data_IF_593307735367
#
_entry.id   IF_593307735367
#
_cell.length_a   1.000
_cell.length_b   1.000
_cell.length_c   1.000
_cell.angle_alpha   90.00
_cell.angle_beta   90.00
_cell.angle_gamma   90.00
#
_symmetry.space_group_name_H-M   'P 1'
#
loop_
_entity.id
_entity.type
_entity.pdbx_description
1 polymer ?
#
# COMPACT_ATOMS: atom_id res chain seq x y z
N UNK A 1 -51.94 -3.01 9.37
CA UNK A 1 -51.19 -2.39 9.99
C UNK A 1 -50.74 -1.63 8.54
N UNK A 2 -51.01 0.03 8.75
CA UNK A 2 -50.86 0.81 7.44
C UNK A 2 -49.63 1.32 7.52
N UNK A 3 -48.31 0.86 6.86
CA UNK A 3 -47.52 1.22 6.85
C UNK A 3 -46.79 2.08 5.15
N UNK A 4 -46.86 3.50 5.03
CA UNK A 4 -46.24 4.19 4.08
C UNK A 4 -45.24 3.99 3.54
N UNK A 5 -43.77 3.73 4.36
CA UNK A 5 -42.67 3.63 3.93
C UNK A 5 -42.09 1.98 4.16
N UNK A 6 -42.02 1.18 2.92
CA UNK A 6 -41.50 -0.16 3.50
C UNK A 6 -40.10 -0.23 2.40
N UNK A 7 -39.16 -0.28 2.80
CA UNK A 7 -37.66 -0.18 2.47
C UNK A 7 -37.12 -1.41 1.50
N UNK A 8 -37.69 -2.70 2.27
CA UNK A 8 -38.08 -4.02 1.76
C UNK A 8 -38.16 -4.13 0.76
N UNK A 9 -39.05 -3.29 -0.22
CA UNK A 9 -39.18 -2.73 -1.58
C UNK A 9 -38.33 -3.16 -2.38
N UNK A 10 -37.30 -2.72 -2.03
CA UNK A 10 -36.18 -2.36 -2.92
C UNK A 10 -34.63 -3.35 -2.57
N UNK A 11 -35.11 -4.15 -2.25
CA UNK A 11 -34.53 -5.53 -1.95
C UNK A 11 -34.71 -6.97 -2.23
N UNK A 12 -36.42 -6.70 -2.97
CA UNK A 12 -36.99 -8.51 -2.89
C UNK A 12 -36.82 -9.25 -4.12
N UNK A 13 -35.68 -8.47 -4.88
CA UNK A 13 -34.96 -9.34 -6.29
C UNK A 13 -33.84 -8.71 -6.27
N UNK A 14 -33.08 -9.74 -6.98
CA UNK A 14 -31.49 -9.49 -7.24
C UNK A 14 -31.50 -8.13 -8.05
N UNK A 15 -32.31 -8.14 -9.28
CA UNK A 15 -32.53 -7.08 -10.59
C UNK A 15 -33.12 -5.45 -9.82
N UNK A 16 -33.75 -5.42 -8.64
CA UNK A 16 -33.88 -4.34 -7.44
C UNK A 16 -33.02 -3.70 -6.86
N UNK A 17 -32.24 -5.52 -6.12
CA UNK A 17 -30.92 -4.94 -5.50
C UNK A 17 -29.54 -4.33 -6.81
N UNK A 18 -29.61 -4.80 -7.78
CA UNK A 18 -28.50 -4.33 -8.63
C UNK A 18 -28.89 -3.01 -8.88
N UNK A 19 -30.66 -2.52 -9.42
CA UNK A 19 -30.63 -1.27 -9.61
C UNK A 19 -30.66 -0.14 -8.48
N UNK A 20 -30.50 -0.21 -7.70
CA UNK A 20 -30.51 0.39 -6.37
C UNK A 20 -29.27 0.41 -5.51
N UNK A 21 -27.87 -0.33 -6.83
CA UNK A 21 -27.03 -0.46 -5.30
C UNK A 21 -26.11 0.92 -5.93
N UNK A 22 -25.88 1.62 -4.84
CA UNK A 22 -25.29 2.87 -4.73
C UNK A 22 -23.38 2.90 -5.28
N UNK A 23 -23.01 1.32 -5.01
CA UNK A 23 -21.42 1.47 -4.57
C UNK A 23 -21.01 0.13 -5.54
N UNK A 24 -20.28 0.83 -6.69
CA UNK A 24 -20.05 -0.62 -7.52
C UNK A 24 -18.80 -0.03 -7.46
N UNK A 25 -18.05 -1.43 -6.89
CA UNK A 25 -16.44 -2.07 -7.34
C UNK A 25 -15.86 -1.94 -8.56
N UNK A 26 -14.88 -1.34 -9.11
CA UNK A 26 -14.82 -2.48 -10.43
C UNK A 26 -12.60 -2.66 -10.27
N UNK A 27 -12.41 -3.28 -11.00
CA UNK A 27 -11.31 -4.14 -11.02
C UNK A 27 -9.68 -2.60 -10.81
N UNK A 28 -10.66 -1.64 -11.84
CA UNK A 28 -9.41 -0.57 -12.18
C UNK A 28 -9.06 0.01 -10.82
N UNK A 29 -10.33 -0.07 -9.81
CA UNK A 29 -9.91 0.91 -8.45
C UNK A 29 -9.23 0.08 -7.51
N UNK A 30 -8.34 -1.59 -7.99
CA UNK A 30 -8.25 -2.47 -7.20
C UNK A 30 -6.16 -2.38 -7.72
N UNK A 31 -4.83 -2.38 -6.79
CA UNK A 31 -3.68 -2.07 -6.57
C UNK A 31 -3.87 -3.46 -6.26
N UNK A 32 -2.76 -4.44 -6.76
CA UNK A 32 -1.86 -5.48 -6.76
C UNK A 32 -0.82 -5.10 -5.72
N UNK A 33 -0.74 -5.57 -5.12
CA UNK A 33 0.67 -5.83 -4.15
C UNK A 33 1.20 -6.80 -4.60
N UNK A 34 2.68 -6.63 -4.84
CA UNK A 34 3.55 -7.68 -4.77
C UNK A 34 4.76 -7.27 -4.08
N UNK A 35 5.57 -8.55 -3.69
CA UNK A 35 7.21 -8.92 -2.63
C UNK A 35 8.08 -9.32 -4.15
N UNK A 36 9.00 -8.74 -4.62
CA UNK A 36 9.64 -8.58 -4.84
C UNK A 36 11.42 -9.24 -4.48
N UNK A 37 11.86 -10.50 -4.05
CA UNK A 37 13.27 -10.85 -3.14
C UNK A 37 14.64 -11.23 -4.07
N UNK A 38 15.59 -10.41 -3.63
CA UNK A 38 16.74 -11.39 -4.55
C UNK A 38 17.63 -12.33 -4.11
N UNK A 39 18.16 -13.00 -4.33
CA UNK A 39 19.02 -14.25 -4.25
C UNK A 39 18.32 -15.57 -4.19
N UNK A 40 16.71 -15.54 -4.83
CA UNK A 40 16.05 -16.33 -4.92
C UNK A 40 15.79 -17.29 -6.16
N UNK A 41 15.91 -18.44 -6.39
CA UNK A 41 15.93 -19.41 -8.03
C UNK A 41 14.17 -19.63 -8.21
N UNK A 42 13.48 -19.24 -7.22
CA UNK A 42 12.03 -20.06 -7.37
C UNK A 42 10.97 -19.04 -6.30
N UNK A 43 9.85 -18.89 -6.45
CA UNK A 43 8.99 -17.76 -5.89
C UNK A 43 8.87 -18.68 -4.61
N UNK A 44 9.11 -17.86 -3.38
CA UNK A 44 8.53 -18.24 -2.01
C UNK A 44 7.14 -17.93 -1.57
N UNK A 45 6.41 -19.18 -1.10
CA UNK A 45 4.81 -18.63 -0.69
C UNK A 45 5.30 -17.99 0.94
N UNK A 46 4.40 -17.01 1.13
CA UNK A 46 4.45 -16.40 2.26
C UNK A 46 3.45 -16.99 3.51
N UNK A 47 3.83 -17.41 4.58
CA UNK A 47 3.49 -18.43 5.26
C UNK A 47 2.25 -17.96 5.84
N UNK A 48 2.34 -16.52 6.49
CA UNK A 48 1.19 -15.66 7.13
C UNK A 48 0.04 -15.42 6.26
N UNK A 49 1.08 -15.23 5.03
CA UNK A 49 -0.23 -14.52 3.83
C UNK A 49 -0.63 -15.79 2.82
N UNK A 50 -1.62 -16.92 2.95
CA UNK A 50 -1.96 -17.78 2.06
C UNK A 50 -2.27 -17.43 0.82
N UNK A 51 -1.70 -17.78 -0.46
CA UNK A 51 -1.55 -17.42 -1.59
C UNK A 51 -1.01 -15.53 -2.20
N UNK A 52 -0.14 -15.84 -1.59
CA UNK A 52 1.20 -14.66 -1.59
C UNK A 52 2.50 -15.27 -1.87
N UNK A 53 3.48 -15.19 -2.60
CA UNK A 53 4.66 -15.14 -2.51
C UNK A 53 5.56 -13.82 -2.68
N UNK A 54 6.67 -14.52 -1.92
CA UNK A 54 8.06 -13.23 -2.33
C UNK A 54 7.93 -14.06 -4.15
N UNK A 55 8.35 -12.94 -5.22
CA UNK A 55 8.71 -13.20 -6.36
C UNK A 55 10.30 -13.14 -6.51
N UNK A 56 10.64 -13.54 -7.35
CA UNK A 56 11.92 -13.45 -8.00
C UNK A 56 11.63 -12.42 -9.13
N UNK A 57 12.26 -11.66 -10.01
CA UNK A 57 12.11 -10.97 -10.95
C UNK A 57 11.45 -11.61 -11.72
N UNK A 58 12.24 -12.78 -12.30
CA UNK A 58 11.66 -13.94 -13.59
C UNK A 58 10.28 -14.26 -13.03
N UNK A 59 10.02 -14.39 -11.98
CA UNK A 59 8.13 -14.85 -11.40
C UNK A 59 7.39 -13.70 -11.77
N UNK A 60 7.82 -12.83 -10.94
CA UNK A 60 7.24 -11.38 -11.08
C UNK A 60 6.74 -11.13 -12.16
N UNK A 61 7.15 -10.98 -13.84
CA UNK A 61 6.39 -10.58 -14.53
C UNK A 61 5.12 -11.08 -15.24
N UNK A 62 5.07 -12.75 -15.34
CA UNK A 62 4.06 -13.77 -15.40
C UNK A 62 3.15 -13.28 -14.25
N UNK A 63 3.34 -12.87 -13.04
CA UNK A 63 2.44 -12.26 -12.14
C UNK A 63 1.49 -11.43 -12.21
N UNK A 64 2.38 -10.51 -12.80
CA UNK A 64 2.03 -8.83 -13.02
C UNK A 64 1.02 -9.14 -14.16
N UNK A 65 1.53 -9.61 -15.31
CA UNK A 65 0.62 -10.39 -16.63
C UNK A 65 -0.59 -10.45 -16.65
N UNK A 66 -0.89 -11.48 -14.89
CA UNK A 66 -2.16 -12.34 -14.57
C UNK A 66 -3.08 -10.93 -14.14
N UNK A 67 -2.34 -10.23 -12.98
CA UNK A 67 -3.22 -9.28 -12.80
C UNK A 67 -3.65 -7.99 -13.83
N UNK A 68 -2.85 -7.76 -14.58
CA UNK A 68 -3.38 -6.93 -15.87
C UNK A 68 -4.54 -7.82 -16.72
N UNK A 69 -4.24 -8.80 -16.94
CA UNK A 69 -5.68 -10.00 -17.82
C UNK A 69 -6.89 -9.75 -16.92
N UNK A 70 -6.48 -9.46 -15.53
CA UNK A 70 -8.21 -9.80 -14.41
C UNK A 70 -8.50 -8.16 -14.59
N UNK A 71 -7.56 -7.19 -14.86
CA UNK A 71 -7.93 -5.93 -15.15
C UNK A 71 -7.41 -4.88 -14.24
N UNK A 72 -6.53 -5.32 -13.46
CA UNK A 72 -6.09 -5.08 -12.53
C UNK A 72 -4.75 -3.53 -13.42
N UNK A 73 -5.24 -2.34 -13.13
CA UNK A 73 -4.13 -0.97 -13.87
C UNK A 73 -3.19 -0.36 -13.16
N UNK A 74 -3.17 -0.88 -11.83
CA UNK A 74 -1.93 -0.53 -10.87
C UNK A 74 -1.47 -1.83 -10.13
N UNK A 75 -0.12 -1.38 -10.05
CA UNK A 75 0.58 -2.97 -9.10
C UNK A 75 1.18 -1.87 -7.93
N UNK A 76 1.77 -2.26 -7.04
CA UNK A 76 2.59 -1.55 -5.97
C UNK A 76 3.70 -2.56 -5.45
N UNK A 77 4.98 -2.25 -5.79
CA UNK A 77 6.16 -3.17 -5.68
C UNK A 77 6.72 -2.92 -3.73
N UNK A 78 7.38 -4.09 -3.19
CA UNK A 78 8.34 -4.22 -2.28
C UNK A 78 9.37 -4.50 -2.36
N UNK A 79 10.26 -4.21 -2.29
CA UNK A 79 11.84 -5.01 -2.33
C UNK A 79 12.07 -5.41 -1.36
N UNK A 80 12.79 -6.87 -1.25
CA UNK A 80 13.58 -7.28 -0.06
C UNK A 80 14.93 -8.08 -0.90
N UNK A 81 15.63 -7.05 0.00
CA UNK A 81 17.25 -7.45 -0.16
C UNK A 81 17.87 -8.33 0.30
N UNK A 82 19.00 -9.08 0.22
CA UNK A 82 19.61 -9.83 1.27
C UNK A 82 20.03 -9.40 2.74
N UNK A 83 19.78 -10.23 3.29
CA UNK A 83 20.34 -9.44 5.21
C UNK A 83 21.75 -9.00 4.49
N UNK A 84 22.89 -9.43 3.70
CA UNK A 84 24.03 -8.67 4.04
C UNK A 84 24.42 -7.07 3.25
N UNK A 85 23.18 -6.68 2.61
CA UNK A 85 23.10 -5.81 1.46
C UNK A 85 22.20 -4.59 2.75
N UNK A 86 21.44 -5.22 3.75
CA UNK A 86 20.86 -4.42 4.82
C UNK A 86 22.19 -3.35 5.31
N UNK A 87 22.37 -1.85 5.92
CA UNK A 87 22.42 -1.10 6.71
C UNK A 87 21.83 -0.60 7.43
N UNK A 88 22.80 0.28 8.25
CA UNK A 88 22.12 1.44 9.17
C UNK A 88 20.91 2.27 8.35
N UNK A 89 21.72 2.56 7.32
CA UNK A 89 20.99 3.98 6.72
C UNK A 89 20.35 3.29 5.33
N UNK A 90 19.88 1.60 5.32
CA UNK A 90 19.32 1.32 3.91
C UNK A 90 19.84 1.52 2.56
N UNK A 91 21.35 1.78 2.73
CA UNK A 91 21.53 2.27 1.25
C UNK A 91 21.44 1.81 -0.32
N UNK A 92 20.76 0.36 0.33
CA UNK A 92 20.58 -0.83 -1.22
C UNK A 92 18.84 0.02 -1.69
N UNK A 93 18.42 0.82 -0.86
CA UNK A 93 17.34 1.00 -1.30
C UNK A 93 16.97 2.35 -2.32
N UNK A 94 18.34 2.82 -2.77
CA UNK A 94 18.35 3.64 -3.90
C UNK A 94 19.47 3.21 -4.66
N UNK A 95 20.38 2.09 -4.47
CA UNK A 95 20.69 1.63 -5.36
C UNK A 95 20.16 0.97 -7.07
N UNK A 96 20.68 1.43 -7.97
CA UNK A 96 20.16 1.20 -9.44
C UNK A 96 20.15 -0.26 -9.45
N UNK A 97 21.22 -1.12 -8.99
CA UNK A 97 21.23 -2.62 -9.05
C UNK A 97 20.58 -3.09 -7.90
N UNK A 98 19.74 -2.80 -6.99
CA UNK A 98 19.00 -2.95 -6.14
C UNK A 98 17.62 -3.64 -6.54
N UNK A 99 17.37 -4.62 -5.55
CA UNK A 99 15.70 -5.87 -6.27
C UNK A 99 15.14 -4.69 -6.61
N UNK A 100 14.78 -3.84 -6.30
CA UNK A 100 13.16 -3.40 -6.50
C UNK A 100 13.73 -2.13 -7.48
N UNK A 101 14.62 -1.45 -7.72
CA UNK A 101 14.85 -0.18 -8.73
C UNK A 101 14.54 -1.55 -10.03
N UNK A 102 15.23 -3.12 -10.05
CA UNK A 102 15.39 -3.78 -11.08
C UNK A 102 14.25 -4.77 -11.17
N UNK A 103 13.03 -4.83 -10.61
CA UNK A 103 11.54 -5.12 -10.28
C UNK A 103 10.88 -3.77 -11.19
N UNK A 104 11.45 -2.58 -10.84
CA UNK A 104 10.25 -1.56 -11.53
C UNK A 104 10.96 -1.38 -12.71
N UNK A 105 11.92 -1.63 -13.13
CA UNK A 105 12.61 -1.29 -14.53
C UNK A 105 12.27 -2.96 -15.56
N UNK A 106 12.33 -3.79 -14.73
CA UNK A 106 11.61 -4.83 -15.60
C UNK A 106 10.04 -5.19 -15.97
N UNK A 107 9.21 -4.48 -15.04
CA UNK A 107 7.84 -4.55 -15.25
C UNK A 107 7.90 -2.89 -16.21
N UNK A 108 8.61 -1.55 -15.98
CA UNK A 108 8.65 -0.67 -17.25
C UNK A 108 8.87 -1.27 -18.42
N UNK A 109 10.28 -2.29 -18.77
CA UNK A 109 10.04 -2.95 -19.76
C UNK A 109 9.12 -3.37 -20.38
N UNK A 110 8.66 -4.26 -19.79
CA UNK A 110 7.39 -5.45 -20.21
C UNK A 110 6.36 -5.10 -20.21
N UNK A 111 5.24 -4.00 -19.36
CA UNK A 111 4.21 -3.50 -20.25
C UNK A 111 3.80 -1.99 -20.59
N UNK A 112 5.18 -1.09 -20.19
CA UNK A 112 5.12 0.00 -20.52
C UNK A 112 4.28 1.25 -19.71
N UNK A 113 3.17 1.68 -20.57
CA UNK A 113 2.40 2.03 -20.27
C UNK A 113 0.82 1.85 -19.78
N UNK A 114 0.90 0.57 -20.03
CA UNK A 114 -0.52 -0.71 -19.68
C UNK A 114 -0.67 -0.35 -18.63
N UNK A 115 0.15 -0.44 -17.50
CA UNK A 115 0.20 -0.69 -16.07
C UNK A 115 0.94 0.51 -15.08
N UNK A 116 0.03 0.90 -14.38
CA UNK A 116 0.97 2.04 -13.12
C UNK A 116 1.47 1.06 -12.45
N UNK A 117 3.28 1.10 -12.66
CA UNK A 117 3.72 0.37 -11.53
C UNK A 117 4.30 2.25 -10.62
N UNK A 118 3.89 1.48 -9.31
CA UNK A 118 3.88 1.81 -8.28
C UNK A 118 5.26 1.21 -7.43
N UNK A 119 5.68 1.94 -6.41
CA UNK A 119 6.60 1.07 -5.73
C UNK A 119 6.61 1.84 -4.44
N UNK A 120 6.57 0.94 -3.32
CA UNK A 120 6.80 1.61 -1.50
C UNK A 120 8.33 2.16 -1.36
N UNK A 121 8.32 3.57 -0.95
CA UNK A 121 9.23 4.55 -1.01
C UNK A 121 9.41 4.32 0.83
N UNK A 122 10.19 3.62 1.51
CA UNK A 122 10.33 3.24 2.96
C UNK A 122 11.66 2.48 2.78
N UNK A 123 12.54 2.57 4.05
CA UNK A 123 13.69 2.22 4.02
C UNK A 123 13.36 0.82 5.43
N UNK A 124 12.66 0.35 5.87
CA UNK A 124 12.22 -0.41 6.37
C UNK A 124 12.57 -1.97 6.26
N UNK A 125 12.26 -2.41 4.78
CA UNK A 125 13.10 -3.49 4.07
C UNK A 125 14.43 -3.44 3.79
N UNK A 126 15.58 -2.36 3.99
CA UNK A 126 16.60 -2.35 3.70
C UNK A 126 17.62 -1.45 4.71
N UNK A 127 17.06 -1.40 5.95
CA UNK A 127 17.88 -0.98 7.64
C UNK A 127 18.24 -1.94 7.80
N UNK A 128 19.08 -2.76 8.55
CA UNK A 128 19.41 -3.81 9.38
C UNK A 128 18.52 -3.86 10.70
N UNK A 129 18.20 -2.05 11.51
CA UNK A 129 17.38 -2.32 12.12
C UNK A 129 15.34 -2.65 12.17
N UNK A 130 15.56 -2.66 10.64
CA UNK A 130 13.87 -2.48 10.22
C UNK A 130 12.71 -1.37 11.16
N UNK A 131 13.53 -0.44 11.11
CA UNK A 131 13.09 0.86 10.41
C UNK A 131 12.47 2.27 9.74
N UNK A 132 11.86 2.39 9.66
CA UNK A 132 11.38 3.65 8.35
C UNK A 132 12.47 4.71 8.19
N UNK A 133 13.56 4.54 9.02
CA UNK A 133 14.55 6.15 8.90
C UNK A 133 15.53 5.62 9.73
N UNK A 134 16.95 6.68 9.85
CA UNK A 134 18.24 6.58 9.95
C UNK A 134 18.09 7.07 11.92
N UNK A 135 18.61 6.09 12.84
CA UNK A 135 18.23 6.33 14.40
C UNK A 135 19.59 6.68 14.55
N UNK A 136 18.64 7.56 15.54
CA UNK A 136 19.77 8.70 16.71
C UNK A 136 19.51 8.57 17.72
N UNK A 137 20.35 8.67 18.82
CA UNK A 137 20.20 8.92 20.41
C UNK A 137 19.72 9.60 20.59
N UNK A 138 18.38 10.06 21.23
CA UNK A 138 17.76 10.84 21.96
C UNK A 138 18.25 11.85 22.85
N UNK A 139 19.79 11.50 23.39
CA UNK A 139 20.42 11.97 24.36
C UNK A 139 20.10 11.73 26.12
N UNK A 140 19.31 10.73 25.84
CA UNK A 140 18.43 9.90 27.39
C UNK A 140 19.06 8.38 27.18
N UNK A 141 19.75 7.62 25.98
CA UNK A 141 19.53 6.85 25.96
C UNK A 141 18.81 5.77 24.63
N UNK A 142 17.70 6.78 24.14
CA UNK A 142 16.56 5.88 23.30
C UNK A 142 17.35 6.32 21.66
N UNK A 143 17.09 4.81 20.79
CA UNK A 143 17.16 5.11 19.55
C UNK A 143 15.79 5.84 19.08
N UNK A 144 15.53 6.93 18.29
CA UNK A 144 14.51 7.32 17.60
C UNK A 144 15.01 7.55 16.03
N UNK A 145 13.94 7.86 15.38
CA UNK A 145 14.22 7.95 13.95
C UNK A 145 14.41 9.58 13.45
N UNK A 146 15.64 9.98 13.29
CA UNK A 146 16.16 11.22 12.58
C UNK A 146 14.70 11.52 11.64
N UNK A 147 14.51 12.49 11.61
CA UNK A 147 13.47 12.87 10.60
C UNK A 147 13.80 13.37 9.58
N UNK A 148 14.72 14.67 9.45
CA UNK A 148 15.65 15.30 8.38
C UNK A 148 16.68 14.72 7.45
N UNK A 149 17.30 13.78 8.79
CA UNK A 149 18.62 12.81 7.82
C UNK A 149 17.32 12.03 7.36
N UNK A 150 16.29 11.08 7.40
CA UNK A 150 15.67 10.58 6.60
C UNK A 150 15.04 10.90 5.79
N UNK A 151 14.64 12.38 5.55
CA UNK A 151 13.78 12.54 4.31
C UNK A 151 14.49 12.88 3.44
N UNK A 152 15.78 13.04 3.49
CA UNK A 152 17.05 13.25 2.61
C UNK A 152 17.48 11.75 1.57
N UNK A 153 17.23 10.69 2.00
CA UNK A 153 17.35 9.17 1.88
C UNK A 153 16.35 9.00 1.26
N UNK A 154 15.00 9.59 1.70
CA UNK A 154 13.48 9.15 0.44
C UNK A 154 13.62 9.63 -0.44
N UNK A 155 14.66 11.35 -0.58
CA UNK A 155 14.63 11.93 -1.73
C UNK A 155 15.47 11.48 -2.88
N UNK A 156 16.59 10.53 -2.15
CA UNK A 156 17.50 9.66 -3.26
C UNK A 156 16.44 8.47 -3.58
N UNK A 157 15.93 7.52 -2.84
CA UNK A 157 15.40 6.79 -2.79
C UNK A 157 13.88 6.82 -4.26
N UNK A 158 13.15 8.01 -4.15
CA UNK A 158 12.35 8.76 -4.81
C UNK A 158 12.91 9.18 -6.60
N UNK A 159 13.75 9.37 -6.65
CA UNK A 159 14.61 9.82 -7.72
C UNK A 159 15.52 8.19 -8.31
N UNK A 160 15.35 7.13 -7.73
CA UNK A 160 16.32 6.60 -8.27
C UNK A 160 15.02 5.74 -8.61
N UNK A 161 13.60 5.53 -8.07
CA UNK A 161 12.74 4.78 -8.60
C UNK A 161 12.21 5.49 -9.70
N UNK A 162 12.08 6.29 -10.07
CA UNK A 162 11.87 7.11 -11.47
C UNK A 162 12.61 6.98 -12.29
N UNK A 163 14.26 6.96 -12.13
CA UNK A 163 15.09 6.64 -13.05
C UNK A 163 14.69 4.95 -13.57
N UNK A 164 14.63 4.19 -12.74
CA UNK A 164 14.18 3.04 -12.86
C UNK A 164 12.86 2.87 -13.86
N UNK A 165 12.10 3.74 -13.66
CA UNK A 165 10.79 3.78 -14.35
C UNK A 165 9.51 4.08 -13.98
N UNK A 166 9.76 4.10 -12.22
CA UNK A 166 8.48 4.16 -11.46
C UNK A 166 7.55 5.22 -12.22
N UNK A 167 5.87 5.14 -12.60
CA UNK A 167 4.98 5.67 -12.53
C UNK A 167 4.52 6.97 -11.51
N UNK A 168 4.39 6.57 -10.10
CA UNK A 168 4.18 7.05 -8.97
C UNK A 168 5.07 6.31 -8.03
N UNK A 169 5.75 7.08 -6.91
CA UNK A 169 6.40 7.07 -5.84
C UNK A 169 5.13 6.98 -4.48
N UNK A 170 5.63 5.81 -3.52
CA UNK A 170 4.63 5.75 -2.80
C UNK A 170 4.94 6.07 -1.34
N UNK A 171 5.60 7.22 -0.45
CA UNK A 171 6.19 7.20 0.73
C UNK A 171 5.27 6.73 2.08
N UNK A 172 5.87 5.85 2.84
CA UNK A 172 5.26 4.81 3.95
C UNK A 172 5.96 5.33 5.17
N UNK A 173 6.78 6.38 5.00
CA UNK A 173 7.70 6.49 6.47
C UNK A 173 7.24 7.12 7.28
N UNK A 174 6.03 8.10 6.95
CA UNK A 174 5.47 9.17 8.03
C UNK A 174 6.40 10.02 8.56
N UNK A 175 7.52 10.53 8.01
CA UNK A 175 8.46 11.52 8.35
C UNK A 175 7.72 13.01 7.57
N UNK A 176 7.63 14.26 8.86
CA UNK A 176 7.22 15.37 8.54
C UNK A 176 8.21 15.95 7.48
N UNK A 177 7.24 16.99 6.31
CA UNK A 177 7.58 17.56 4.90
C UNK A 177 8.52 16.46 4.27
N UNK A 178 8.48 14.92 4.10
CA UNK A 178 8.72 14.21 3.47
C UNK A 178 8.02 14.47 2.29
N UNK A 179 7.23 14.76 1.86
CA UNK A 179 6.27 14.75 -0.15
C UNK A 179 7.08 15.94 -0.43
N UNK A 180 7.02 17.14 0.39
CA UNK A 180 7.43 18.32 -0.27
C UNK A 180 9.07 18.01 -1.11
N UNK A 181 10.00 17.59 0.06
CA UNK A 181 10.95 17.05 -0.03
C UNK A 181 11.33 16.30 -1.65
N UNK A 182 11.03 15.37 -1.70
CA UNK A 182 11.00 14.45 -2.28
C UNK A 182 10.06 14.70 -3.89
N UNK A 183 9.04 15.68 -3.83
CA UNK A 183 8.30 16.65 -5.01
C UNK A 183 9.63 17.34 -5.76
N UNK A 184 10.31 18.42 -4.85
CA UNK A 184 11.25 19.04 -5.30
C UNK A 184 12.06 18.08 -5.50
N UNK A 185 13.04 17.37 -4.90
CA UNK A 185 14.25 16.13 -5.91
C UNK A 185 13.39 15.61 -6.72
N UNK A 186 12.32 14.97 -7.06
CA UNK A 186 11.98 14.49 -8.03
C UNK A 186 11.93 15.50 -9.27
N UNK A 187 11.69 16.68 -9.31
CA UNK A 187 11.26 17.92 -10.16
C UNK A 187 12.60 18.32 -10.95
N UNK A 188 13.22 18.91 -10.03
CA UNK A 188 14.94 18.79 -9.92
C UNK A 188 15.67 17.63 -11.03
N UNK A 189 15.13 16.48 -10.45
CA UNK A 189 16.52 15.25 -11.19
C UNK A 189 15.20 15.17 -12.99
N UNK A 190 13.92 16.03 -13.35
CA UNK A 190 13.65 16.15 -14.51
C UNK A 190 12.25 15.09 -14.51
N UNK A 191 11.90 14.75 -13.64
CA UNK A 191 11.21 13.60 -13.07
C UNK A 191 9.58 14.14 -12.68
N UNK A 192 9.27 15.34 -13.17
CA UNK A 192 7.96 16.25 -12.86
C UNK A 192 6.87 15.38 -13.34
N UNK A 193 6.56 14.10 -14.00
CA UNK A 193 5.26 13.37 -14.35
C UNK A 193 5.63 12.38 -13.64
N UNK A 194 6.56 12.13 -12.03
CA UNK A 194 6.21 10.83 -11.92
C UNK A 194 5.26 11.11 -10.00
N UNK A 195 4.20 10.86 -10.03
CA UNK A 195 3.30 11.22 -9.00
C UNK A 195 3.49 10.57 -7.84
N UNK A 196 3.10 11.45 -6.79
CA UNK A 196 3.35 10.79 -5.54
C UNK A 196 1.84 10.46 -4.68
N UNK A 197 1.92 9.56 -4.08
CA UNK A 197 0.80 8.38 -3.89
C UNK A 197 1.01 8.60 -2.00
N UNK A 198 0.65 9.11 -1.08
CA UNK A 198 1.47 9.86 0.25
C UNK A 198 0.33 8.56 1.19
N UNK A 199 1.16 7.74 2.11
CA UNK A 199 0.68 7.39 3.35
C UNK A 199 0.06 8.30 4.56
N UNK A 200 -0.76 9.22 3.94
CA UNK A 200 -1.15 10.38 4.49
C UNK A 200 -1.36 10.12 5.81
N UNK A 201 -2.42 9.38 5.99
CA UNK A 201 -2.59 8.57 7.58
C UNK A 201 -2.61 6.87 7.59
N UNK A 202 -0.91 7.05 8.19
CA UNK A 202 -0.46 5.30 8.44
C UNK A 202 -0.20 5.32 9.99
N UNK A 203 -1.46 4.49 10.32
CA UNK A 203 -1.19 4.14 12.03
C UNK A 203 -0.14 2.88 12.61
N UNK A 204 -0.06 2.89 13.55
CA UNK A 204 0.84 2.31 14.03
C UNK A 204 -0.34 1.02 14.67
N UNK A 205 -0.14 0.25 13.98
CA UNK A 205 -0.91 -1.06 13.93
C UNK A 205 -1.00 -1.93 13.95
N UNK A 206 -1.78 -2.89 14.94
CA UNK A 206 -0.94 -4.35 15.13
C UNK A 206 -1.62 -5.38 14.34
N UNK A 207 -1.93 -5.08 12.84
CA UNK A 207 -2.29 -5.68 11.81
C UNK A 207 -1.24 -5.88 11.03
N UNK A 208 -0.09 -5.36 11.33
CA UNK A 208 1.02 -5.05 10.24
C UNK A 208 2.07 -6.21 10.26
N UNK A 209 1.44 -7.21 11.35
CA UNK A 209 2.54 -9.03 11.57
C UNK A 209 2.77 -9.83 10.31
N UNK A 210 1.65 -10.00 9.53
CA UNK A 210 2.18 -10.83 8.25
C UNK A 210 2.86 -10.25 7.46
N UNK A 211 3.22 -8.68 7.11
CA UNK A 211 4.06 -7.66 6.50
C UNK A 211 5.06 -8.18 6.35
N UNK A 212 6.14 -8.15 8.01
CA UNK A 212 7.02 -8.59 8.45
C UNK A 212 7.34 -9.84 8.27
N UNK A 213 6.99 -11.06 8.15
CA UNK A 213 7.03 -11.91 7.52
C UNK A 213 7.19 -11.91 5.61
N UNK A 214 6.16 -11.18 5.05
CA UNK A 214 6.42 -10.93 3.73
C UNK A 214 8.03 -10.40 3.51
N UNK A 215 8.88 -9.45 3.85
CA UNK A 215 9.90 -8.53 4.01
C UNK A 215 10.73 -9.04 4.65
N UNK A 216 10.98 -10.25 5.35
CA UNK A 216 12.05 -10.43 6.39
C UNK A 216 12.47 -9.57 7.02
N UNK A 217 11.87 -8.94 8.11
CA UNK A 217 11.91 -7.42 8.89
C UNK A 217 12.83 -7.84 10.02
N UNK A 218 13.96 -7.70 10.11
CA UNK A 218 14.56 -7.53 11.36
C UNK A 218 13.83 -6.53 12.89
N UNK A 219 12.80 -5.83 12.21
CA UNK A 219 12.20 -4.80 13.70
C UNK A 219 11.54 -5.61 14.58
N UNK A 220 12.33 -4.83 15.91
CA UNK A 220 12.08 -5.40 17.48
C UNK A 220 11.90 -3.92 17.75
N UNK A 221 10.56 -3.91 18.51
CA UNK A 221 10.38 -2.54 19.43
C UNK A 221 8.97 -2.25 18.70
N UNK A 222 8.82 -0.79 18.27
CA UNK A 222 7.11 0.17 18.00
C UNK A 222 8.09 0.92 17.03
N UNK A 223 7.00 1.45 16.21
CA UNK A 223 7.08 2.34 15.13
C UNK A 223 5.88 4.08 15.76
N UNK A 224 5.85 3.99 17.37
CA UNK A 224 4.75 4.69 17.93
C UNK A 224 5.02 6.54 17.56
N UNK A 225 6.84 6.43 17.84
CA UNK A 225 7.03 7.98 17.69
C UNK A 225 7.05 8.42 15.96
N UNK A 226 6.60 8.24 15.08
CA UNK A 226 6.42 8.63 13.84
C UNK A 226 5.08 7.73 13.01
N UNK A 227 4.41 6.78 13.41
CA UNK A 227 3.42 6.33 12.82
C UNK A 227 2.23 6.74 13.68
N UNK A 228 1.19 7.53 13.33
CA UNK A 228 0.06 7.93 13.95
C UNK A 228 -0.80 6.97 15.26
N UNK A 229 -0.86 7.46 16.10
CA UNK A 229 -1.71 6.76 17.49
C UNK A 229 -3.07 6.20 16.99
N UNK A 230 -3.60 4.81 16.84
CA UNK A 230 -5.09 4.10 16.77
C UNK A 230 -6.09 5.14 17.40
N UNK A 231 -5.45 5.82 18.67
CA UNK A 231 -6.59 6.30 19.12
C UNK A 231 -7.02 7.56 18.77
N UNK A 232 -6.00 8.33 17.63
CA UNK A 232 -6.43 9.55 17.44
C UNK A 232 -7.20 9.72 16.19
N UNK A 233 -7.99 10.85 15.39
CA UNK A 233 -8.71 10.83 14.64
C UNK A 233 -8.60 12.07 14.14
N UNK A 234 -8.43 13.40 14.60
CA UNK A 234 -7.87 14.34 14.26
C UNK A 234 -6.13 15.11 13.31
N UNK A 235 -5.32 14.30 14.08
CA UNK A 235 -4.00 13.90 13.58
C UNK A 235 -3.84 13.74 12.28
N UNK A 236 -5.09 12.63 11.95
CA UNK A 236 -4.90 12.32 10.64
C UNK A 236 -5.43 13.31 9.13
N UNK A 237 -6.64 14.06 9.59
CA UNK A 237 -6.75 15.11 8.56
C UNK A 237 -5.81 16.26 8.91
N UNK A 238 -4.75 16.62 10.10
CA UNK A 238 -3.54 17.12 9.88
C UNK A 238 -2.68 16.83 8.97
N UNK A 239 -2.41 15.48 8.82
CA UNK A 239 -1.35 15.01 8.38
C UNK A 239 -1.61 14.82 6.73
N UNK A 240 -2.64 14.41 6.53
CA UNK A 240 -3.71 13.98 5.24
C UNK A 240 -3.74 15.54 4.42
N UNK A 241 -3.51 17.03 5.62
CA UNK A 241 -4.17 18.19 4.92
C UNK A 241 -2.31 18.63 4.51
N UNK A 242 -1.37 18.61 5.07
CA UNK A 242 0.12 18.85 4.94
C UNK A 242 0.58 18.11 3.59
N UNK A 243 0.42 16.60 4.00
CA UNK A 243 0.85 15.87 2.45
C UNK A 243 0.05 16.43 1.57
N UNK A 244 -1.02 17.12 1.03
CA UNK A 244 -2.03 17.72 -0.04
C UNK A 244 -0.94 19.10 -0.20
N UNK A 245 -0.88 20.13 0.82
CA UNK A 245 -0.06 21.59 0.98
C UNK A 245 1.33 20.82 0.28
N UNK A 246 1.91 20.27 0.52
CA UNK A 246 3.74 19.82 0.00
C UNK A 246 3.33 19.04 -1.44
N UNK A 247 2.01 18.86 -1.92
CA UNK A 247 2.00 18.36 -3.17
C UNK A 247 1.72 16.27 -3.43
N UNK A 248 1.12 16.16 -2.56
CA UNK A 248 0.97 14.97 -2.88
C UNK A 248 0.00 14.98 -4.14
N UNK A 249 0.33 13.54 -5.23
CA UNK A 249 -1.17 13.34 -5.92
C UNK A 249 -2.04 12.96 -5.67
N UNK A 250 -1.71 12.22 -5.35
CA UNK A 250 -3.33 10.75 -4.16
C UNK A 250 -2.45 10.53 -2.55
N UNK A 251 -3.92 10.43 -2.24
CA UNK A 251 -3.20 10.76 -0.22
C UNK A 251 -3.67 9.06 0.13
N UNK A 252 -3.16 8.98 1.37
CA UNK A 252 -3.65 7.09 1.38
C UNK A 252 -3.82 6.73 3.25
N UNK A 253 -5.25 6.02 3.27
CA UNK A 253 -5.41 5.97 4.61
C UNK A 253 -4.63 4.05 4.93
N UNK A 254 -4.11 4.35 6.15
CA UNK A 254 -3.57 3.14 5.91
C UNK A 254 -3.38 2.31 7.72
N UNK A 255 -4.24 1.29 8.33
CA UNK A 255 -5.26 0.04 7.55
C UNK A 255 -6.75 0.63 7.46
N UNK A 256 -7.09 0.08 6.23
CA UNK A 256 -8.35 0.39 5.84
C UNK A 256 -10.06 0.06 6.71
N UNK A 257 -9.63 -1.26 7.10
CA UNK A 257 -11.04 -1.99 7.83
C UNK A 257 -11.32 -2.02 9.00
N UNK A 258 -10.60 -1.13 9.60
CA UNK A 258 -10.69 -0.15 11.19
C UNK A 258 -10.73 0.89 10.81
N UNK A 259 -10.33 1.62 10.13
CA UNK A 259 -10.20 3.08 9.89
C UNK A 259 -11.32 3.70 8.92
N UNK A 260 -12.72 2.83 8.74
CA UNK A 260 -13.18 2.91 8.20
C UNK A 260 -13.93 4.75 7.72
N UNK A 261 -13.95 5.46 9.28
CA UNK A 261 -14.63 6.22 9.49
C UNK A 261 -13.32 7.87 9.64
N UNK A 262 -11.88 7.32 9.26
CA UNK A 262 -10.82 8.07 8.64
C UNK A 262 -11.03 8.31 7.00
N UNK A 263 -11.10 7.04 6.66
CA UNK A 263 -11.28 7.19 5.18
C UNK A 263 -12.63 7.93 4.71
N UNK A 264 -13.82 8.22 4.92
CA UNK A 264 -14.64 8.31 5.23
C UNK A 264 -14.79 9.81 5.38
N UNK A 265 -13.64 10.43 6.19
CA UNK A 265 -14.10 11.64 6.50
C UNK A 265 -12.76 12.57 5.71
N UNK A 266 -11.49 11.37 5.31
CA UNK A 266 -10.65 11.95 4.29
C UNK A 266 -11.30 11.96 2.96
N UNK A 267 -12.03 11.19 2.79
CA UNK A 267 -12.70 11.83 1.48
C UNK A 267 -13.79 12.42 1.35
N UNK A 268 -14.09 13.64 2.23
CA UNK A 268 -14.84 14.21 2.06
C UNK A 268 -14.62 15.70 2.25
N UNK A 269 -12.76 15.89 2.87
CA UNK A 269 -12.45 16.61 2.37
C UNK A 269 -11.12 17.27 1.67
N UNK A 270 -10.48 15.84 1.04
CA UNK A 270 -9.30 15.79 0.21
C UNK A 270 -10.28 16.22 -1.34
N UNK A 271 -9.22 17.05 -1.66
CA UNK A 271 -9.37 17.76 -3.65
C UNK A 271 -9.00 16.91 -4.21
N UNK A 272 -7.72 15.41 -3.74
CA UNK A 272 -6.97 14.50 -4.35
C UNK A 272 -7.60 13.21 -4.25
N UNK A 273 -7.46 12.08 -5.60
CA UNK A 273 -7.68 11.09 -4.90
C UNK A 273 -7.77 10.23 -4.17
N UNK A 274 -8.40 9.19 -3.20
CA UNK A 274 -8.22 8.81 -2.06
C UNK A 274 -7.70 7.27 -1.62
N UNK A 275 -6.97 7.09 -1.49
CA UNK A 275 -6.61 5.62 -1.40
C UNK A 275 -6.55 4.90 -0.06
N UNK A 276 -7.14 3.67 0.48
CA UNK A 276 -7.09 2.97 1.44
C UNK A 276 -6.22 1.66 1.38
N UNK A 277 -5.55 1.65 2.33
CA UNK A 277 -4.72 0.07 2.25
C UNK A 277 -5.52 -1.02 3.42
N UNK A 278 -6.42 -2.06 2.94
CA UNK A 278 -6.52 -3.53 3.13
C UNK A 278 -5.16 -4.31 3.37
N UNK A 279 -4.44 -4.26 5.01
CA UNK A 279 -3.62 -4.81 5.16
C UNK A 279 -3.51 -6.01 5.32
N UNK A 280 -1.72 -6.72 5.55
CA UNK A 280 -2.02 -8.08 5.70
C UNK A 280 -2.52 -8.84 6.52
N UNK A 281 -2.75 -7.96 7.92
CA UNK A 281 -3.28 -8.66 9.05
C UNK A 281 -5.08 -9.08 8.87
N UNK A 282 -5.76 -7.88 8.04
CA UNK A 282 -7.10 -7.71 7.49
C UNK A 282 -7.10 -9.18 6.79
N UNK A 283 -6.32 -9.17 5.56
CA UNK A 283 -5.67 -10.20 4.38
C UNK A 283 -5.69 -11.76 5.36
N UNK A 284 -4.90 -11.52 6.45
CA UNK A 284 -5.04 -13.15 6.89
C UNK A 284 -5.73 -13.17 7.76
N UNK A 285 -6.86 -12.63 8.85
CA UNK A 285 -7.78 -12.95 9.19
C UNK A 285 -8.70 -13.21 8.26
N UNK A 286 -9.33 -12.73 6.87
CA UNK A 286 -10.34 -13.62 6.36
C UNK A 286 -9.52 -14.85 5.74
N UNK A 287 -8.39 -15.07 5.57
CA UNK A 287 -7.84 -16.03 5.07
C UNK A 287 -8.33 -17.18 6.09
N UNK A 288 -7.66 -16.83 7.67
CA UNK A 288 -7.63 -17.89 8.34
C UNK A 288 -9.31 -18.42 8.97
N UNK A 289 -10.05 -17.24 9.02
CA UNK A 289 -11.27 -17.62 9.15
C UNK A 289 -11.85 -18.43 8.21
N UNK A 290 -12.10 -18.15 6.62
CA UNK A 290 -12.15 -18.88 5.93
C UNK A 290 -11.82 -20.62 5.23
N UNK A 291 -10.43 -20.73 6.11
CA UNK A 291 -10.00 -21.91 6.06
C UNK A 291 -10.59 -23.05 7.17
N UNK A 292 -10.66 -22.09 8.10
CA UNK A 292 -11.69 -23.07 9.39
C UNK A 292 -12.84 -23.57 8.85
N UNK A 293 -13.28 -23.07 7.57
CA UNK A 293 -14.77 -22.58 6.74
C UNK A 293 -16.35 -22.25 8.01
N UNK A 294 -15.56 -21.16 8.51
CA UNK A 294 -16.60 -20.18 9.65
C UNK A 294 -17.30 -19.28 8.60
N UNK A 295 -16.44 -18.44 7.67
CA UNK A 295 -16.93 -17.46 6.67
C UNK A 295 -16.69 -18.17 5.23
N UNK A 296 -17.63 -17.61 4.15
CA UNK A 296 -17.60 -17.71 3.16
C UNK A 296 -16.42 -16.68 2.24
N UNK A 297 -15.02 -17.05 1.86
CA UNK A 297 -13.84 -16.17 1.68
C UNK A 297 -14.53 -15.21 0.72
N UNK A 298 -14.81 -15.69 -0.61
CA UNK A 298 -15.02 -15.01 -1.32
C UNK A 298 -16.43 -13.40 -1.09
N UNK A 299 -17.10 -14.46 -0.48
CA UNK A 299 -18.23 -13.07 0.30
C UNK A 299 -17.67 -12.16 1.08
N UNK A 300 -16.81 -12.52 2.14
CA UNK A 300 -16.21 -11.88 2.83
C UNK A 300 -15.56 -10.98 2.13
N UNK A 301 -14.42 -11.30 1.66
CA UNK A 301 -13.37 -10.67 0.79
C UNK A 301 -13.93 -9.30 -0.01
N UNK A 302 -15.33 -9.69 -0.46
CA UNK A 302 -15.82 -8.57 -1.53
C UNK A 302 -16.37 -7.87 -0.76
N UNK A 303 -16.55 -8.02 0.57
CA UNK A 303 -18.00 -7.35 1.53
C UNK A 303 -16.93 -6.28 1.93
N UNK A 304 -15.62 -6.43 2.58
CA UNK A 304 -14.86 -5.70 3.30
C UNK A 304 -14.01 -4.46 1.90
N UNK A 305 -14.13 -5.17 0.85
CA UNK A 305 -13.39 -4.33 -0.12
C UNK A 305 -14.65 -3.08 -0.49
N UNK A 306 -15.86 -3.56 -0.77
CA UNK A 306 -16.80 -2.89 -1.08
C UNK A 306 -17.15 -1.68 0.21
N UNK A 307 -16.58 -2.37 1.20
CA UNK A 307 -16.98 -1.26 2.55
C UNK A 307 -15.59 -0.34 2.75
N UNK A 308 -14.60 -0.69 2.02
CA UNK A 308 -13.78 0.23 2.12
C UNK A 308 -14.11 1.46 0.64
N UNK A 309 -14.28 0.58 -0.61
CA UNK A 309 -14.74 1.88 -1.37
C UNK A 309 -16.25 2.47 -0.92
N UNK A 310 -17.50 2.28 -0.35
CA UNK A 310 -18.34 2.58 0.00
C UNK A 310 -18.20 4.04 1.14
N UNK A 311 -17.14 3.52 2.08
CA UNK A 311 -16.38 5.31 3.00
C UNK A 311 -15.90 5.96 2.07
N UNK A 312 -15.61 5.35 0.70
CA UNK A 312 -14.82 6.83 0.07
C UNK A 312 -13.61 7.06 -0.57
N UNK A 313 -13.17 5.50 -0.23
CA UNK A 313 -11.42 5.02 -1.48
C UNK A 313 -12.05 4.95 -2.69
N UNK A 314 -11.22 5.83 -3.41
CA UNK A 314 -11.44 6.21 -4.91
C UNK A 314 -10.48 4.06 -5.24
N UNK A 315 -9.38 4.33 -5.05
CA UNK A 315 -8.78 3.20 -5.33
C UNK A 315 -8.14 2.27 -3.73
N UNK A 316 -7.89 1.13 -3.90
CA UNK A 316 -8.07 0.13 -3.03
C UNK A 316 -6.59 -0.83 -2.89
N UNK A 317 -5.71 -0.85 -2.44
CA UNK A 317 -4.24 -1.60 -2.08
C UNK A 317 -4.78 -3.26 -1.34
N UNK A 318 -5.14 -4.25 -1.98
CA UNK A 318 -4.82 -5.09 -1.75
C UNK A 318 -4.55 -6.82 -1.96
N UNK A 319 -4.53 -7.30 -1.21
CA UNK A 319 -3.60 -9.04 -1.81
C UNK A 319 -4.51 -9.69 -2.46
N UNK A 320 -6.20 -9.36 -2.48
CA UNK A 320 -6.94 -9.74 -3.51
C UNK A 320 -7.04 -9.05 -4.75
N UNK A 321 -6.90 -8.09 -4.88
CA UNK A 321 -6.75 -7.65 -6.29
C UNK A 321 -7.17 -7.98 -7.15
N UNK A 322 -5.91 -9.28 -8.17
CA UNK A 322 -6.12 -10.02 -8.93
C UNK A 322 -7.74 -10.77 -8.63
N UNK A 323 -7.51 -11.73 -7.50
CA UNK A 323 -8.49 -12.53 -7.72
C UNK A 323 -10.05 -11.60 -7.81
N UNK A 324 -10.21 -10.77 -6.48
CA UNK A 324 -11.39 -9.94 -6.46
C UNK A 324 -12.02 -9.34 -8.27
N UNK A 325 -10.72 -8.94 -8.85
CA UNK A 325 -10.94 -8.60 -10.08
C UNK A 325 -11.51 -9.78 -10.72
N UNK A 326 -10.97 -11.09 -10.97
CA UNK A 326 -12.22 -12.25 -11.84
C UNK A 326 -13.40 -12.22 -11.10
N UNK A 327 -13.67 -12.49 -9.59
CA UNK A 327 -14.85 -12.57 -9.26
C UNK A 327 -15.92 -11.60 -9.83
N UNK A 328 -15.20 -10.30 -9.57
CA UNK A 328 -16.24 -9.21 -10.02
C UNK A 328 -16.37 -9.39 -11.86
N UNK A 329 -16.20 -10.05 -12.52
CA UNK A 329 -16.57 -10.64 -13.68
C UNK A 329 -17.37 -11.53 -13.77
N UNK A 330 -17.30 -12.53 -12.97
CA UNK A 330 -18.31 -13.94 -12.81
C UNK A 330 -19.88 -13.24 -12.15
N UNK A 331 -20.14 -11.92 -11.45
CA UNK A 331 -20.60 -11.85 -10.68
C UNK A 331 -21.74 -10.97 -11.67
#
# INVERSE_FOLDING_TARGET
MNLTRRPRRLRTTAAMRALTAETALRPEQLIQVFFVRDGMSEPQPISSMPGQYQHTLESLIPAVRQAAEAGIKCIDLFGVPLDEDKDEVGSAAWDENGILNRAIAACRAEFGDEIVIMADTCLDEFTSHGHCGVLVDDGYGTMIVDNDATVELYCKMAVSQARAGAHTVSPSGMMDGQIAAMRAALDTAGFQNVSIMAYSAKYASAFFGPFRDAVESSFTGNRKTYQQDPANRRESLLEVQADIDEGADMVMVKPAGSYLDIVREVAEFSPVPVAAYQVSGEYAMIEAAAANSWIDRRAVALEALRSIHRAGADMILTYYATEAARWLRED
#
